data_IF_759921887249
#
_entry.id   IF_759921887249
#
_cell.length_a   1.000
_cell.length_b   1.000
_cell.length_c   1.000
_cell.angle_alpha   90.00
_cell.angle_beta   90.00
_cell.angle_gamma   90.00
#
_symmetry.space_group_name_H-M   'P 1'
#
loop_
_entity.id
_entity.type
_entity.pdbx_description
1 polymer ?
#
# COMPACT_ATOMS: atom_id res chain seq x y z
N UNK A 1 -7.91 -2.10 13.78
CA UNK A 1 -7.87 -2.02 15.72
C UNK A 1 -8.29 -0.18 15.91
N UNK A 2 -6.97 0.49 15.10
CA UNK A 2 -7.21 2.24 15.42
C UNK A 2 -8.75 2.63 15.56
N UNK A 3 -9.40 2.00 14.17
CA UNK A 3 -10.60 2.45 14.41
C UNK A 3 -11.90 1.88 15.45
N UNK A 4 -11.17 0.94 15.82
CA UNK A 4 -12.55 0.09 16.72
C UNK A 4 -12.04 1.07 18.26
N UNK A 5 -10.70 0.70 18.33
CA UNK A 5 -10.21 1.45 20.08
C UNK A 5 -10.78 3.29 19.82
N UNK A 6 -10.95 3.66 18.95
CA UNK A 6 -11.00 5.14 18.80
C UNK A 6 -9.96 5.97 19.54
N UNK A 7 -8.98 5.51 19.77
CA UNK A 7 -8.33 6.65 20.57
C UNK A 7 -7.09 6.96 19.58
N UNK A 8 -6.16 8.14 19.97
CA UNK A 8 -5.36 8.66 19.24
C UNK A 8 -4.39 8.00 18.73
N UNK A 9 -4.02 8.15 17.54
CA UNK A 9 -3.19 6.33 17.25
C UNK A 9 -2.64 7.26 15.71
N UNK A 10 -1.31 6.48 15.10
CA UNK A 10 -1.03 6.60 13.78
C UNK A 10 -0.63 5.29 13.62
N UNK A 11 -0.64 5.10 11.56
CA UNK A 11 -0.20 3.95 11.21
C UNK A 11 0.86 4.34 10.34
N UNK A 12 2.40 3.12 10.56
CA UNK A 12 3.30 3.32 10.20
C UNK A 12 3.72 2.36 9.88
N UNK A 13 3.59 2.20 8.44
CA UNK A 13 3.78 1.26 7.57
C UNK A 13 5.25 0.68 7.45
N UNK A 14 5.55 -0.42 7.32
CA UNK A 14 6.97 -1.21 7.26
C UNK A 14 7.67 -0.78 6.48
N UNK A 15 7.20 -0.59 5.39
CA UNK A 15 7.64 -0.20 3.84
C UNK A 15 7.65 -1.60 2.85
N UNK A 16 8.37 -1.16 1.42
CA UNK A 16 8.05 -1.91 0.13
C UNK A 16 9.38 -3.05 0.33
N UNK A 17 9.40 -4.23 -0.04
CA UNK A 17 10.65 -4.73 -0.21
C UNK A 17 11.17 -3.85 -1.67
N UNK A 18 13.07 -4.18 -1.64
CA UNK A 18 13.60 -3.73 -2.96
C UNK A 18 13.35 -4.79 -4.08
N UNK A 19 13.53 -4.79 -5.35
CA UNK A 19 13.65 -5.79 -6.28
C UNK A 19 14.42 -6.82 -6.03
N UNK A 20 14.32 -7.79 -6.42
CA UNK A 20 15.69 -8.81 -6.89
C UNK A 20 16.02 -8.04 -7.93
N UNK A 21 17.41 -9.46 -8.42
CA UNK A 21 17.66 -9.06 -9.81
C UNK A 21 16.97 -8.86 -11.30
N UNK A 22 17.16 -8.22 -12.20
CA UNK A 22 16.18 -7.94 -13.34
C UNK A 22 15.24 -7.73 -12.69
N UNK A 23 14.73 -6.85 -11.97
CA UNK A 23 13.66 -6.39 -11.38
C UNK A 23 12.36 -7.24 -10.92
N UNK A 24 12.68 -8.32 -10.77
CA UNK A 24 12.13 -9.88 -10.18
C UNK A 24 11.36 -9.23 -9.11
N UNK A 25 10.54 -9.94 -8.40
CA UNK A 25 9.84 -9.71 -7.39
C UNK A 25 8.80 -11.12 -7.14
N UNK A 26 7.43 -10.99 -5.94
CA UNK A 26 7.60 -12.89 -5.27
C UNK A 26 6.66 -13.49 -7.14
N UNK A 27 5.85 -12.45 -7.93
CA UNK A 27 5.46 -12.89 -9.08
C UNK A 27 6.11 -13.59 -9.85
N UNK A 28 7.41 -13.27 -10.08
CA UNK A 28 8.84 -13.60 -10.72
C UNK A 28 8.70 -15.17 -10.00
N UNK A 29 8.84 -15.04 -8.85
CA UNK A 29 8.98 -16.42 -8.27
C UNK A 29 7.81 -17.72 -8.91
N UNK A 30 6.52 -16.40 -8.77
CA UNK A 30 5.65 -18.15 -8.76
C UNK A 30 5.13 -18.58 -10.53
N UNK A 31 5.58 -17.28 -11.46
CA UNK A 31 5.76 -17.47 -12.86
C UNK A 31 7.12 -18.62 -13.10
N UNK A 32 8.07 -18.11 -12.64
CA UNK A 32 9.28 -19.44 -12.73
C UNK A 32 9.04 -21.03 -12.23
N UNK A 33 7.99 -20.50 -11.20
CA UNK A 33 7.21 -22.23 -10.66
C UNK A 33 6.70 -22.86 -11.90
N UNK A 34 5.89 -22.27 -12.35
CA UNK A 34 4.86 -22.59 -13.63
C UNK A 34 5.66 -22.94 -15.13
N UNK A 35 6.73 -22.08 -15.02
CA UNK A 35 7.96 -22.35 -16.13
C UNK A 35 8.53 -23.37 -15.68
N UNK A 36 9.05 -24.08 -14.80
CA UNK A 36 9.44 -25.05 -14.69
C UNK A 36 8.72 -26.38 -14.63
N UNK A 37 7.50 -26.10 -13.86
CA UNK A 37 6.71 -27.11 -14.14
C UNK A 37 6.13 -27.28 -15.99
N UNK A 38 6.26 -26.66 -16.83
CA UNK A 38 5.91 -26.63 -17.89
C UNK A 38 7.51 -27.35 -18.69
N UNK A 39 8.26 -27.29 -17.69
CA UNK A 39 9.55 -27.54 -18.80
C UNK A 39 10.27 -26.68 -19.71
N UNK A 40 9.88 -25.50 -19.35
CA UNK A 40 10.78 -24.28 -20.09
C UNK A 40 11.96 -23.65 -19.03
N UNK A 41 12.58 -24.03 -18.19
CA UNK A 41 13.28 -23.56 -17.32
C UNK A 41 13.90 -24.61 -16.27
N UNK A 42 15.03 -24.84 -16.46
CA UNK A 42 15.80 -26.00 -15.39
C UNK A 42 15.06 -25.75 -13.85
N UNK A 43 15.60 -26.53 -13.42
CA UNK A 43 15.65 -26.43 -11.74
C UNK A 43 16.89 -25.30 -11.14
N UNK A 44 17.91 -25.70 -11.81
CA UNK A 44 18.82 -24.16 -11.67
C UNK A 44 18.33 -22.88 -11.49
N UNK A 45 17.82 -22.60 -12.18
CA UNK A 45 17.17 -21.24 -12.52
C UNK A 45 16.01 -21.08 -11.68
N UNK A 46 15.18 -21.98 -11.53
CA UNK A 46 13.85 -21.66 -10.20
C UNK A 46 14.78 -21.40 -8.80
N UNK A 47 15.80 -22.07 -8.84
CA UNK A 47 16.56 -22.29 -7.33
C UNK A 47 17.16 -20.46 -7.25
N UNK A 48 17.43 -20.53 -8.15
CA UNK A 48 17.90 -18.89 -8.21
C UNK A 48 17.56 -17.50 -8.13
N UNK A 49 16.08 -17.77 -9.12
CA UNK A 49 15.09 -16.73 -8.48
C UNK A 49 14.82 -16.82 -7.13
N UNK A 50 14.21 -18.40 -6.89
CA UNK A 50 13.64 -17.86 -5.49
C UNK A 50 14.41 -17.38 -4.20
N UNK A 51 16.21 -17.38 -4.93
CA UNK A 51 17.22 -16.92 -3.54
C UNK A 51 17.32 -15.40 -3.99
N UNK A 52 16.90 -14.86 -5.24
CA UNK A 52 17.18 -13.47 -5.65
C UNK A 52 16.16 -12.46 -5.76
N UNK A 53 15.02 -13.02 -6.13
CA UNK A 53 13.96 -12.35 -6.62
C UNK A 53 13.15 -11.17 -5.45
N UNK A 54 13.63 -11.62 -4.45
CA UNK A 54 12.94 -10.81 -2.84
C UNK A 54 14.15 -10.66 -1.89
N UNK A 55 15.02 -9.81 -2.00
CA UNK A 55 15.92 -9.66 -0.94
C UNK A 55 16.23 -8.87 -0.15
N UNK A 56 15.89 -9.42 0.62
CA UNK A 56 16.02 -8.44 2.08
C UNK A 56 14.29 -8.10 2.91
N UNK A 57 14.26 -7.08 3.74
CA UNK A 57 13.29 -6.91 4.12
C UNK A 57 11.98 -6.03 3.70
N UNK A 58 10.89 -5.80 4.17
CA UNK A 58 9.87 -5.49 3.41
C UNK A 58 8.73 -6.44 2.87
N UNK A 59 7.42 -5.69 2.62
CA UNK A 59 6.23 -5.80 2.12
C UNK A 59 6.62 -6.04 0.75
N UNK A 60 5.26 -7.03 0.03
CA UNK A 60 5.57 -6.88 -1.34
C UNK A 60 6.25 -5.67 -2.60
N UNK A 61 6.75 -5.86 -3.51
CA UNK A 61 7.49 -5.19 -4.44
C UNK A 61 6.34 -4.24 -5.21
N UNK A 62 5.37 -4.86 -5.43
CA UNK A 62 3.77 -4.56 -6.57
C UNK A 62 3.02 -3.61 -5.53
N UNK A 63 1.84 -2.97 -6.21
CA UNK A 63 0.54 -2.53 -5.93
C UNK A 63 -0.37 -3.66 -5.51
N UNK A 64 0.65 -4.65 -4.60
CA UNK A 64 -0.74 -5.73 -4.09
C UNK A 64 -1.12 -5.35 -2.48
N UNK A 65 -2.10 -6.27 -2.03
CA UNK A 65 -2.96 -6.07 -0.66
C UNK A 65 -1.77 -4.95 -0.05
N UNK A 66 -0.53 -5.43 0.62
CA UNK A 66 0.22 -4.47 1.70
C UNK A 66 0.51 -3.03 0.94
N UNK A 67 1.23 -2.04 0.13
CA UNK A 67 1.21 -1.53 -0.82
C UNK A 67 -0.33 -0.40 -0.92
N UNK A 68 -1.39 -1.41 -1.38
CA UNK A 68 -2.51 -0.54 -1.86
C UNK A 68 -3.30 0.05 -0.04
N UNK A 69 -3.19 -1.17 0.85
CA UNK A 69 -3.23 -0.51 2.09
C UNK A 69 -2.93 0.24 2.68
N UNK A 70 -1.81 0.58 2.82
CA UNK A 70 -0.32 1.51 3.55
C UNK A 70 -0.87 2.37 2.71
N UNK A 71 -1.29 2.63 1.12
CA UNK A 71 -2.09 4.60 0.69
C UNK A 71 -3.32 4.61 0.62
N UNK A 72 -3.80 3.48 0.54
CA UNK A 72 -5.17 4.04 1.61
C UNK A 72 -5.66 4.39 2.79
N UNK A 73 -4.67 4.08 3.77
CA UNK A 73 -4.52 4.28 5.14
C UNK A 73 -4.02 5.65 5.14
N UNK A 74 -2.45 5.92 4.40
CA UNK A 74 -2.57 7.71 3.99
C UNK A 74 -3.35 8.80 3.49
N UNK A 75 -4.05 8.46 2.44
CA UNK A 75 -5.43 8.67 1.98
C UNK A 75 -6.12 9.09 3.32
N UNK A 76 -6.82 8.17 3.74
CA UNK A 76 -7.52 8.04 4.99
C UNK A 76 -7.25 9.36 6.10
N UNK A 77 -5.60 9.93 5.72
CA UNK A 77 -5.08 10.40 6.86
C UNK A 77 -4.75 10.13 8.72
N UNK A 78 -4.28 8.81 8.18
CA UNK A 78 -4.23 7.55 9.44
C UNK A 78 -2.61 7.79 9.26
N UNK A 79 -1.79 8.35 8.31
CA UNK A 79 -0.10 8.30 8.28
C UNK A 79 0.16 9.38 8.24
N UNK A 80 1.63 9.20 8.54
CA UNK A 80 2.19 10.63 7.57
C UNK A 80 2.72 10.38 6.21
N UNK A 81 2.54 12.11 5.76
CA UNK A 81 2.50 12.11 4.47
C UNK A 81 3.57 10.93 3.49
N UNK A 82 3.33 10.64 2.54
CA UNK A 82 4.31 9.74 1.82
C UNK A 82 4.68 8.36 2.40
N UNK A 83 4.46 8.04 3.90
CA UNK A 83 4.78 6.98 4.81
C UNK A 83 4.51 5.58 3.93
N UNK A 84 3.14 5.24 3.07
CA UNK A 84 3.26 4.03 2.34
C UNK A 84 4.18 3.93 1.41
N UNK A 85 4.79 5.23 0.78
CA UNK A 85 6.08 5.35 -0.37
C UNK A 85 7.13 5.45 -0.17
N UNK A 86 7.88 4.16 1.30
CA UNK A 86 9.38 4.29 1.63
C UNK A 86 9.66 2.72 1.41
N UNK A 87 10.66 2.56 0.81
CA UNK A 87 11.39 0.93 1.27
C UNK A 87 11.84 0.89 2.22
N UNK A 88 11.67 -0.17 2.79
CA UNK A 88 11.64 -0.58 3.99
C UNK A 88 12.90 -0.40 5.25
N UNK A 89 14.06 -0.62 4.07
CA UNK A 89 15.30 -0.60 4.88
C UNK A 89 15.86 1.59 4.49
N UNK A 90 15.44 2.03 3.96
CA UNK A 90 15.69 3.54 3.64
C UNK A 90 15.75 4.25 5.17
N UNK A 91 16.88 5.28 4.58
CA UNK A 91 16.74 6.84 5.31
C UNK A 91 15.83 7.34 5.60
N UNK A 92 14.69 7.64 4.76
CA UNK A 92 13.37 7.87 4.78
C UNK A 92 12.75 7.29 5.61
N UNK A 93 12.34 6.08 5.85
CA UNK A 93 11.64 4.92 6.37
C UNK A 93 12.30 5.12 7.70
N UNK A 94 13.05 5.84 8.50
CA UNK A 94 13.80 5.45 9.62
C UNK A 94 13.17 6.93 9.87
N UNK A 95 12.86 7.94 9.34
CA UNK A 95 12.55 9.96 9.36
C UNK A 95 11.54 9.60 9.65
N UNK A 96 10.35 8.82 8.80
CA UNK A 96 8.89 8.04 8.95
C UNK A 96 8.85 7.80 10.28
N UNK A 97 9.39 7.10 11.04
CA UNK A 97 8.89 6.44 12.05
C UNK A 97 9.88 7.93 13.64
N UNK A 98 10.18 8.19 13.44
CA UNK A 98 10.84 9.68 14.18
C UNK A 98 9.76 10.69 14.80
N UNK A 99 8.85 11.26 12.66
CA UNK A 99 8.01 11.91 12.61
C UNK A 99 6.54 11.60 13.11
N UNK A 100 6.32 10.40 12.93
CA UNK A 100 5.53 9.04 13.42
C UNK A 100 5.31 9.37 14.99
N UNK A 101 6.27 9.38 15.64
CA UNK A 101 6.81 9.47 17.22
C UNK A 101 6.46 10.84 17.74
N UNK A 102 6.70 11.98 16.97
CA UNK A 102 6.09 13.39 17.13
C UNK A 102 4.91 13.21 17.03
N UNK A 103 4.41 13.29 15.84
CA UNK A 103 3.20 13.11 15.21
C UNK A 103 1.63 12.62 16.36
N UNK A 104 2.21 11.61 16.89
CA UNK A 104 1.38 10.97 17.75
C UNK A 104 0.95 11.83 19.71
N UNK A 105 2.35 12.75 19.59
CA UNK A 105 2.43 13.03 20.99
C UNK A 105 1.21 14.47 20.41
N UNK A 106 1.33 15.17 19.39
CA UNK A 106 0.07 16.01 19.11
C UNK A 106 -1.40 15.21 18.53
N UNK A 107 -1.18 14.09 18.35
CA UNK A 107 -2.70 13.66 17.98
C UNK A 107 -3.35 13.70 20.07
N UNK A 108 -2.26 12.92 20.78
CA UNK A 108 -2.89 13.07 22.00
C UNK A 108 -3.21 14.33 23.03
N UNK A 109 -2.52 15.62 22.32
CA UNK A 109 -2.29 16.55 23.12
C UNK A 109 -3.47 17.56 23.06
N UNK A 110 -3.97 16.81 21.58
CA UNK A 110 -5.30 17.51 20.93
C UNK A 110 -6.13 16.70 21.00
N UNK A 111 -6.88 15.34 21.35
CA UNK A 111 -7.22 14.41 21.50
C UNK A 111 -8.08 14.05 20.42
N UNK A 112 -6.86 13.93 19.16
CA UNK A 112 -7.35 13.72 18.17
C UNK A 112 -7.79 12.43 17.84
N UNK A 113 -8.92 12.10 17.24
CA UNK A 113 -9.34 9.95 17.26
C UNK A 113 -9.24 9.85 16.12
N UNK A 114 -9.73 8.62 15.64
CA UNK A 114 -9.68 7.84 14.05
C UNK A 114 -11.00 8.50 13.79
N UNK A 115 -11.83 8.67 14.98
CA UNK A 115 -13.46 9.29 14.33
C UNK A 115 -13.58 10.33 13.63
N UNK A 116 -12.45 11.37 14.29
CA UNK A 116 -12.80 12.80 13.58
C UNK A 116 -11.91 13.10 12.11
N UNK A 117 -10.95 12.12 11.77
CA UNK A 117 -10.20 11.92 10.45
C UNK A 117 -10.73 11.43 9.65
N UNK A 118 -11.07 10.25 9.97
CA UNK A 118 -12.30 8.84 9.04
C UNK A 118 -13.69 9.44 8.61
N UNK A 119 -13.76 10.75 7.75
CA UNK A 119 -14.46 10.85 7.03
C UNK A 119 -15.18 10.00 5.90
N UNK A 120 -16.43 10.46 5.72
CA UNK A 120 -17.21 9.77 3.99
C UNK A 120 -15.87 10.41 3.40
N UNK A 121 -15.72 11.37 3.40
CA UNK A 121 -14.81 12.25 2.00
C UNK A 121 -13.52 11.49 2.38
N UNK A 122 -12.94 11.71 3.25
CA UNK A 122 -11.62 11.01 3.38
C UNK A 122 -11.69 8.96 3.08
N UNK A 123 -12.67 8.35 2.89
CA UNK A 123 -12.69 6.67 2.25
C UNK A 123 -13.33 7.03 0.86
N UNK A 124 -13.98 8.86 0.37
CA UNK A 124 -14.03 8.50 -1.23
C UNK A 124 -12.46 9.20 -1.67
N UNK A 125 -11.66 9.47 -1.19
CA UNK A 125 -10.25 9.81 -1.44
C UNK A 125 -9.56 8.68 -1.68
N UNK A 126 -9.54 7.85 -0.14
CA UNK A 126 -8.42 6.31 -0.63
C UNK A 126 -9.28 5.29 -1.76
N UNK A 127 -10.53 5.61 -1.81
CA UNK A 127 -11.06 4.62 -2.82
C UNK A 127 -10.67 5.37 -4.02
N UNK A 128 -10.42 6.83 -4.60
CA UNK A 128 -10.24 7.60 -5.91
C UNK A 128 -8.74 7.14 -5.65
N UNK A 129 -7.65 7.14 -4.82
CA UNK A 129 -6.18 6.89 -5.14
C UNK A 129 -6.39 5.24 -5.17
N UNK A 130 -6.83 4.37 -4.70
CA UNK A 130 -6.22 3.21 -4.78
C UNK A 130 -6.98 2.47 -6.27
N UNK A 131 -8.11 3.37 -7.00
CA UNK A 131 -8.20 3.36 -8.32
C UNK A 131 -7.05 3.72 -9.36
N UNK A 132 -6.52 5.11 -9.10
CA UNK A 132 -5.40 5.44 -9.93
C UNK A 132 -4.67 4.75 -9.49
N UNK A 133 -4.13 3.72 -8.47
CA UNK A 133 -2.85 3.24 -8.45
C UNK A 133 -3.28 1.95 -8.84
N UNK A 134 -4.23 1.56 -9.62
CA UNK A 134 -4.02 -0.03 -10.05
C UNK A 134 -4.50 -1.45 -9.02
N UNK A 135 -4.98 -0.84 -7.52
CA UNK A 135 -4.51 -1.23 -6.43
C UNK A 135 -5.33 -2.29 -6.35
N UNK A 136 -5.20 -3.52 -5.23
CA UNK A 136 -5.32 -4.67 -4.85
C UNK A 136 -7.14 -4.28 -4.52
N UNK A 137 -7.89 -5.54 -4.74
CA UNK A 137 -9.12 -5.37 -4.65
C UNK A 137 -9.74 -5.75 -3.04
N UNK A 138 -8.70 -6.55 -2.80
CA UNK A 138 -8.74 -6.79 -1.19
C UNK A 138 -9.03 -5.74 -0.79
N UNK A 139 -8.39 -4.10 -0.68
CA UNK A 139 -8.80 -2.91 -0.39
C UNK A 139 -10.53 -2.95 -0.23
N UNK A 140 -11.19 -3.53 -0.97
CA UNK A 140 -12.76 -2.87 -1.04
C UNK A 140 -13.52 -3.46 0.30
N UNK A 141 -12.68 -5.06 0.54
CA UNK A 141 -13.48 -5.45 1.87
C UNK A 141 -12.56 -4.91 3.20
N UNK A 142 -11.55 -4.26 2.87
CA UNK A 142 -10.70 -3.45 4.09
C UNK A 142 -11.59 -2.31 4.07
N UNK A 143 -11.72 -1.31 3.39
CA UNK A 143 -12.00 -0.27 2.93
C UNK A 143 -13.85 -0.32 3.73
N UNK A 144 -14.67 -1.11 3.52
CA UNK A 144 -16.11 -1.19 3.94
C UNK A 144 -15.82 -1.45 5.63
N UNK A 145 -14.78 -2.69 5.97
CA UNK A 145 -14.76 -2.87 7.18
C UNK A 145 -14.64 -1.95 8.38
N UNK A 146 -13.68 -1.11 7.53
CA UNK A 146 -13.06 -0.06 7.91
C UNK A 146 -14.00 1.09 8.49
N UNK A 147 -14.90 1.26 7.68
CA UNK A 147 -15.77 2.71 7.75
C UNK A 147 -17.25 1.89 8.32
N UNK A 148 -17.79 0.94 8.40
CA UNK A 148 -18.59 0.04 9.40
C UNK A 148 -18.24 0.56 11.20
N UNK A 149 -17.18 0.27 11.11
CA UNK A 149 -16.50 -0.11 12.61
C UNK A 149 -16.66 1.61 13.26
N UNK A 150 -16.54 2.68 12.22
CA UNK A 150 -16.98 3.85 12.84
C UNK A 150 -18.40 4.85 12.36
N UNK A 151 -19.04 3.61 11.96
CA UNK A 151 -20.48 4.05 11.10
C UNK A 151 -20.73 5.34 10.25
N UNK A 152 -19.79 5.35 9.58
CA UNK A 152 -19.54 5.80 8.39
C UNK A 152 -19.83 5.01 7.02
N UNK A 153 -20.90 5.03 6.48
CA UNK A 153 -21.35 4.07 5.36
C UNK A 153 -20.70 4.07 3.88
N UNK A 154 -19.98 3.34 4.29
CA UNK A 154 -18.91 2.69 2.28
C UNK A 154 -19.92 1.46 1.66
N UNK A 155 -20.49 1.84 0.46
CA UNK A 155 -20.85 0.49 -0.05
C UNK A 155 -19.61 0.29 -1.10
N UNK A 156 -20.35 -0.99 -2.01
CA UNK A 156 -20.24 -1.49 -3.16
C UNK A 156 -19.75 -0.27 -4.05
N UNK A 157 -21.53 0.34 -4.19
CA UNK A 157 -21.64 1.15 -5.27
C UNK A 157 -20.87 2.56 -5.35
N UNK A 158 -20.30 2.72 -4.08
CA UNK A 158 -19.12 3.98 -3.93
C UNK A 158 -18.15 3.36 -4.91
N UNK A 159 -17.49 2.36 -4.77
CA UNK A 159 -16.29 2.26 -5.57
C UNK A 159 -16.72 2.16 -7.14
N UNK A 160 -17.89 1.55 -7.23
CA UNK A 160 -18.07 1.74 -8.93
C UNK A 160 -18.65 2.94 -9.52
N UNK A 161 -19.41 4.25 -8.45
CA UNK A 161 -19.31 5.76 -8.89
C UNK A 161 -18.02 6.51 -9.14
N UNK A 162 -17.12 5.89 -7.99
CA UNK A 162 -16.14 6.39 -8.08
C UNK A 162 -15.08 6.27 -9.07
N UNK A 163 -15.31 4.71 -9.47
CA UNK A 163 -14.60 3.87 -10.32
C UNK A 163 -14.87 4.41 -11.77
N UNK A 164 -15.99 4.66 -12.05
CA UNK A 164 -16.72 5.61 -13.51
C UNK A 164 -15.90 6.71 -13.98
N UNK A 165 -15.52 7.37 -12.82
CA UNK A 165 -14.50 9.14 -12.92
C UNK A 165 -13.08 8.72 -12.61
N UNK A 166 -12.66 7.13 -12.32
CA UNK A 166 -11.25 7.63 -11.81
C UNK A 166 -10.53 6.94 -12.80
N UNK A 167 -9.12 7.46 -13.60
CA UNK A 167 -8.54 6.72 -14.48
C UNK A 167 -7.65 5.60 -13.77
N UNK A 168 -7.32 4.56 -14.26
CA UNK A 168 -5.80 4.20 -13.52
C UNK A 168 -4.88 5.15 -14.25
N UNK A 169 -4.23 5.45 -13.50
CA UNK A 169 -2.63 6.16 -13.82
C UNK A 169 -1.30 5.06 -13.74
N UNK A 170 -1.45 4.68 -12.65
CA UNK A 170 0.15 3.96 -12.05
C UNK A 170 -0.10 2.34 -13.06
N UNK A 171 0.98 2.44 -14.06
CA UNK A 171 1.36 1.35 -14.53
C UNK A 171 2.05 -0.16 -13.58
N UNK A 172 1.29 -0.20 -12.34
CA UNK A 172 2.46 -1.26 -11.02
C UNK A 172 1.62 -2.49 -11.39
N UNK A 173 2.46 -3.23 -11.52
CA UNK A 173 2.31 -4.49 -10.90
C UNK A 173 1.48 -5.12 -10.23
N UNK A 174 0.06 -5.46 -10.23
CA UNK A 174 0.24 -6.86 -10.65
C UNK A 174 -0.28 -6.83 -12.40
N UNK A 175 -1.12 -5.78 -12.63
CA UNK A 175 -1.40 -5.09 -13.56
C UNK A 175 -0.75 -4.55 -14.83
N UNK A 176 0.03 -4.10 -14.34
CA UNK A 176 0.85 -3.25 -14.64
C UNK A 176 2.53 -3.37 -14.84
N UNK A 177 3.21 -3.25 -15.42
CA UNK A 177 5.13 -2.88 -15.21
C UNK A 177 6.12 -2.87 -14.55
N UNK A 178 5.40 -1.77 -13.53
CA UNK A 178 6.47 -1.27 -12.56
C UNK A 178 6.15 -1.47 -11.16
N UNK A 179 7.67 -1.40 -10.31
CA UNK A 179 7.25 -2.16 -8.91
C UNK A 179 6.94 -0.67 -8.33
N UNK A 180 6.39 -1.00 -6.99
CA UNK A 180 6.42 -0.03 -5.85
C UNK A 180 7.86 1.20 -5.54
N UNK A 181 8.83 0.39 -5.58
CA UNK A 181 10.19 0.85 -5.37
C UNK A 181 10.46 1.98 -6.81
N UNK A 182 9.93 1.89 -8.19
CA UNK A 182 9.96 2.77 -9.15
C UNK A 182 9.38 4.05 -8.48
N UNK A 183 7.96 3.86 -8.61
CA UNK A 183 7.00 4.90 -8.02
C UNK A 183 7.48 5.69 -6.97
N UNK A 184 8.38 5.13 -6.06
CA UNK A 184 9.02 5.82 -4.81
C UNK A 184 9.86 6.89 -5.46
N UNK A 185 10.83 6.57 -6.15
CA UNK A 185 11.74 7.35 -6.67
C UNK A 185 11.18 8.59 -8.26
N UNK A 186 10.02 8.77 -8.14
CA UNK A 186 9.77 9.86 -8.44
C UNK A 186 8.32 10.23 -8.18
N UNK A 187 8.46 10.05 -6.88
CA UNK A 187 7.89 11.34 -5.43
C UNK A 187 6.80 10.40 -4.73
N UNK A 188 6.29 9.07 -5.15
CA UNK A 188 5.56 8.12 -4.25
C UNK A 188 4.10 8.66 -4.64
N UNK A 189 3.24 8.63 -3.40
CA UNK A 189 1.58 8.67 -3.71
C UNK A 189 1.41 10.03 -3.66
N UNK A 190 2.24 10.99 -3.50
CA UNK A 190 2.19 12.49 -3.17
C UNK A 190 1.33 13.81 -4.13
N UNK A 191 2.18 13.18 -5.52
CA UNK A 191 1.88 13.67 -6.72
C UNK A 191 0.25 13.00 -7.13
N UNK A 192 -0.37 12.30 -6.65
CA UNK A 192 -1.27 11.24 -7.21
C UNK A 192 -2.53 12.09 -6.17
N UNK A 193 -2.48 12.88 -5.26
CA UNK A 193 -3.26 12.85 -4.21
C UNK A 193 -3.35 14.75 -3.93
#
# INVERSE_FOLDING_TARGET
GMARLNRPSIFVYGGTILPGENHTDIVSVFEAVGSYVAGDIPITQLEHIEKTAIPGAGSCGGMYTANTLASAIEALGMSMPNSSAQNAVSDNKKQDCIDAGKAIVYLLEHDIKPSDIKTKKAFENAITLIITLGGSTNAVLHLIAMADTIGVEVTLDDFVRIGEKTPVIADLRPSGKYLMSELIEIGGIQPLM
#
